data_IF_647846114218
#
_entry.id   IF_647846114218
#
_cell.length_a   1.000
_cell.length_b   1.000
_cell.length_c   1.000
_cell.angle_alpha   90.00
_cell.angle_beta   90.00
_cell.angle_gamma   90.00
#
_symmetry.space_group_name_H-M   'P 1'
#
loop_
_entity.id
_entity.type
_entity.pdbx_description
1 polymer ?
#
# COMPACT_ATOMS: atom_id res chain seq x y z
N UNK A 1 -10.94 14.69 6.42
CA UNK A 1 -9.26 14.54 6.61
C UNK A 1 -8.59 14.87 4.84
N UNK A 2 -8.15 15.83 5.03
CA UNK A 2 -7.18 16.96 3.67
C UNK A 2 -6.33 15.74 3.52
N UNK A 3 -5.63 16.47 2.66
CA UNK A 3 -4.00 15.43 1.87
C UNK A 3 -2.61 15.81 3.14
N UNK A 4 -2.68 16.92 3.48
CA UNK A 4 -1.67 16.90 4.58
C UNK A 4 -2.33 16.29 5.75
N UNK A 5 -2.85 16.24 6.31
CA UNK A 5 -3.64 15.46 7.51
C UNK A 5 -3.52 14.03 6.78
N UNK A 6 -3.72 13.83 6.25
CA UNK A 6 -3.51 11.87 5.69
C UNK A 6 -2.59 11.67 5.71
N UNK A 7 -1.27 12.41 4.94
CA UNK A 7 0.27 12.31 5.22
C UNK A 7 0.86 12.46 6.78
N UNK A 8 0.45 13.51 7.17
CA UNK A 8 0.89 13.76 8.88
C UNK A 8 0.01 12.25 9.84
N UNK A 9 -0.78 11.96 9.61
CA UNK A 9 -1.20 10.87 10.90
C UNK A 9 -0.97 9.53 9.95
N UNK A 10 -1.39 9.20 8.20
CA UNK A 10 -1.51 7.37 8.55
C UNK A 10 0.55 6.50 9.12
N UNK A 11 -0.38 5.56 9.37
CA UNK A 11 0.05 4.34 10.06
C UNK A 11 0.10 3.38 9.93
N UNK A 12 1.22 2.43 9.93
CA UNK A 12 0.82 0.78 9.31
C UNK A 12 0.26 0.17 10.39
N UNK A 13 -1.17 -0.39 9.87
CA UNK A 13 -1.81 -1.50 10.17
C UNK A 13 -1.97 -2.67 10.27
N UNK A 14 -1.76 -4.00 11.17
CA UNK A 14 -1.08 -4.89 11.43
C UNK A 14 -2.16 -5.96 11.61
N UNK A 15 -3.32 -5.19 12.78
CA UNK A 15 -4.45 -5.98 13.59
C UNK A 15 -5.94 -5.17 12.86
N UNK A 16 -6.71 -6.14 12.16
CA UNK A 16 -7.49 -5.76 11.81
C UNK A 16 -8.86 -6.34 12.43
N UNK A 17 -10.43 -4.87 12.78
CA UNK A 17 -11.12 -5.64 12.82
C UNK A 17 -11.91 -6.70 11.70
N UNK A 18 -13.05 -7.47 12.42
CA UNK A 18 -13.59 -8.21 11.52
C UNK A 18 -14.79 -7.55 10.60
N UNK A 19 -14.73 -7.02 10.24
CA UNK A 19 -15.24 -5.85 9.47
C UNK A 19 -15.23 -5.25 7.98
N UNK A 20 -16.23 -5.78 7.31
CA UNK A 20 -15.49 -5.45 5.67
C UNK A 20 -15.79 -4.16 4.85
N UNK A 21 -14.88 -4.28 4.42
CA UNK A 21 -14.56 -2.65 3.45
C UNK A 21 -15.98 -2.63 2.39
N UNK A 22 -16.77 -1.58 2.17
CA UNK A 22 -17.70 -1.56 1.77
C UNK A 22 -17.07 -1.38 -0.15
N UNK A 23 -17.84 -1.99 -0.54
CA UNK A 23 -17.55 -1.82 -2.32
C UNK A 23 -17.15 -0.79 -2.61
N UNK A 24 -17.62 0.39 -1.98
CA UNK A 24 -17.09 1.72 -2.97
C UNK A 24 -16.44 2.82 -2.31
N UNK A 25 -15.81 1.74 -1.28
CA UNK A 25 -14.66 2.18 -0.58
C UNK A 25 -13.22 1.40 -1.70
N UNK A 26 -13.33 0.29 -1.99
CA UNK A 26 -12.80 -0.80 -2.47
C UNK A 26 -12.61 0.02 -3.73
N UNK A 27 -13.46 0.41 -4.67
CA UNK A 27 -13.23 0.71 -5.60
C UNK A 27 -13.13 2.60 -5.57
N UNK A 28 -13.15 2.88 -4.85
CA UNK A 28 -12.28 4.41 -4.16
C UNK A 28 -10.71 3.89 -4.22
N UNK A 29 -10.15 3.30 -3.72
CA UNK A 29 -8.81 2.91 -3.56
C UNK A 29 -8.27 2.48 -4.27
N UNK A 30 -8.88 1.44 -5.13
CA UNK A 30 -8.33 1.12 -6.49
C UNK A 30 -7.93 2.32 -8.09
N UNK A 31 -8.97 3.42 -7.48
CA UNK A 31 -9.51 4.36 -8.68
C UNK A 31 -8.29 5.22 -8.25
N UNK A 32 -7.91 5.28 -7.10
CA UNK A 32 -6.92 6.41 -6.43
C UNK A 32 -5.33 5.55 -7.15
N UNK A 33 -5.63 4.51 -7.02
CA UNK A 33 -4.28 4.08 -7.50
C UNK A 33 -3.99 3.87 -9.25
N UNK A 34 -5.44 3.98 -10.14
CA UNK A 34 -5.54 4.24 -11.45
C UNK A 34 -5.19 5.75 -11.86
N UNK A 35 -5.50 6.28 -10.89
CA UNK A 35 -5.46 8.20 -11.41
C UNK A 35 -3.85 8.52 -10.93
N UNK A 36 -3.47 8.10 -10.38
CA UNK A 36 -2.15 8.43 -10.15
C UNK A 36 -0.85 8.41 -11.59
N UNK A 37 -0.43 9.66 -11.39
CA UNK A 37 0.32 9.80 -12.79
C UNK A 37 1.98 8.98 -12.54
N UNK A 38 2.01 8.20 -14.14
CA UNK A 38 3.33 7.41 -14.41
C UNK A 38 4.20 8.03 -15.38
N UNK A 39 5.76 8.06 -15.51
CA UNK A 39 6.58 8.03 -16.04
C UNK A 39 6.02 7.69 -17.76
N UNK A 40 5.51 9.22 -18.76
CA UNK A 40 5.78 8.79 -20.09
C UNK A 40 4.03 8.45 -19.73
N UNK A 41 3.44 7.97 -18.75
CA UNK A 41 1.96 7.73 -19.09
C UNK A 41 1.78 6.34 -19.07
N UNK A 42 2.97 5.83 -18.79
CA UNK A 42 2.84 4.00 -19.21
C UNK A 42 1.92 3.29 -17.99
N UNK A 43 1.61 3.65 -17.00
CA UNK A 43 0.80 3.18 -16.08
C UNK A 43 1.25 1.48 -15.90
N UNK A 44 2.12 1.33 -15.73
CA UNK A 44 2.80 -0.25 -15.36
C UNK A 44 2.62 -1.19 -14.12
N UNK A 45 1.12 -1.03 -14.07
CA UNK A 45 0.85 -1.42 -12.89
C UNK A 45 -0.64 -2.48 -12.92
N UNK A 46 -1.06 -3.27 -12.60
CA UNK A 46 -2.12 -3.69 -11.84
C UNK A 46 -2.21 -3.94 -10.47
N UNK A 47 -3.67 -4.36 -10.33
CA UNK A 47 -4.33 -4.39 -9.29
C UNK A 47 -4.97 -5.50 -9.02
N UNK A 48 -4.86 -6.58 -8.36
CA UNK A 48 -5.53 -7.61 -8.15
C UNK A 48 -6.49 -7.54 -6.55
N UNK A 49 -7.46 -7.36 -6.70
CA UNK A 49 -8.11 -6.94 -5.23
C UNK A 49 -8.85 -8.81 -4.64
N UNK A 50 -8.12 -9.22 -3.26
CA UNK A 50 -8.33 -10.26 -2.79
C UNK A 50 -9.16 -9.85 -1.34
N UNK A 51 -10.66 -10.75 -1.62
CA UNK A 51 -11.52 -10.64 -0.52
C UNK A 51 -11.89 -11.80 -0.03
N UNK A 52 -11.73 -13.09 -0.95
CA UNK A 52 -12.14 -14.21 -0.30
C UNK A 52 -10.85 -14.71 1.17
N UNK A 53 -12.04 -15.02 1.77
CA UNK A 53 -10.67 -15.85 2.74
C UNK A 53 -10.21 -16.93 3.04
N UNK A 54 -10.22 -17.60 1.87
CA UNK A 54 -9.12 -19.17 2.22
C UNK A 54 -8.05 -18.09 1.43
N UNK A 55 -8.26 -17.55 0.50
CA UNK A 55 -7.05 -16.71 -0.71
C UNK A 55 -5.93 -15.95 0.55
N UNK A 56 -6.93 -15.06 1.60
CA UNK A 56 -5.95 -14.58 2.46
C UNK A 56 -5.39 -15.11 3.56
N UNK A 57 -5.71 -16.31 3.42
CA UNK A 57 -5.41 -17.17 4.83
C UNK A 57 -4.00 -17.64 4.19
N UNK A 58 -4.31 -18.33 2.71
CA UNK A 58 -3.05 -18.75 2.01
C UNK A 58 -2.08 -17.79 1.77
N UNK A 59 -2.28 -16.62 1.50
CA UNK A 59 -1.26 -15.56 0.84
C UNK A 59 -0.49 -15.18 2.61
N UNK A 60 -1.40 -15.06 3.53
CA UNK A 60 -0.62 -14.86 4.94
C UNK A 60 0.00 -16.31 5.60
N UNK A 61 0.18 -17.33 5.04
CA UNK A 61 1.04 -18.43 5.67
C UNK A 61 2.02 -18.30 4.37
N UNK A 62 1.98 -18.10 3.12
CA UNK A 62 3.08 -17.82 2.29
C UNK A 62 4.08 -16.31 2.79
N UNK A 63 3.40 -15.25 2.80
CA UNK A 63 4.06 -14.09 3.08
C UNK A 63 4.68 -13.93 4.12
N UNK A 64 6.02 -14.52 4.90
CA UNK A 64 6.54 -14.65 5.97
C UNK A 64 6.82 -13.18 6.51
N UNK A 65 7.20 -12.60 5.78
CA UNK A 65 7.41 -10.53 6.41
C UNK A 65 5.33 -10.24 6.84
N UNK A 66 4.37 -10.68 6.05
CA UNK A 66 3.32 -10.25 6.81
C UNK A 66 2.03 -11.39 6.76
N UNK A 67 2.41 -12.38 7.83
CA UNK A 67 1.10 -12.96 8.23
C UNK A 67 -0.07 -12.44 8.64
N UNK A 68 -0.13 -11.21 8.76
CA UNK A 68 -1.38 -10.33 9.20
C UNK A 68 -2.67 -10.35 7.87
N UNK A 69 -2.10 -10.36 7.04
CA UNK A 69 -2.57 -10.52 5.04
C UNK A 69 -4.27 -11.57 5.63
N UNK A 70 -3.84 -12.88 6.68
CA UNK A 70 -5.01 -13.67 6.43
C UNK A 70 -6.03 -12.87 7.96
N UNK A 71 -5.40 -12.12 8.43
CA UNK A 71 -6.46 -11.53 9.53
C UNK A 71 -7.55 -10.25 9.05
N UNK A 72 -6.55 -9.73 7.51
CA UNK A 72 -7.78 -8.39 7.14
C UNK A 72 -8.87 -8.89 6.15
N UNK A 73 -10.07 -8.22 5.82
CA UNK A 73 -10.85 -8.30 5.24
C UNK A 73 -10.61 -8.28 3.84
N UNK A 74 -9.09 -7.46 3.08
CA UNK A 74 -9.36 -7.29 2.12
C UNK A 74 -7.60 -7.19 1.59
N UNK A 75 -7.21 -7.40 0.57
CA UNK A 75 -6.02 -7.10 0.48
C UNK A 75 -5.75 -7.01 -1.20
N UNK A 76 -5.28 -6.08 -1.68
CA UNK A 76 -4.66 -5.48 -3.09
C UNK A 76 -3.01 -5.93 -2.93
N UNK A 77 -2.72 -6.84 -4.12
CA UNK A 77 -1.59 -7.16 -4.86
C UNK A 77 -1.14 -6.21 -5.93
N UNK A 78 0.12 -5.70 -5.60
CA UNK A 78 0.50 -4.74 -6.75
C UNK A 78 1.39 -5.55 -7.84
N UNK A 79 0.95 -5.66 -8.76
CA UNK A 79 1.85 -6.40 -10.00
C UNK A 79 1.97 -5.33 -10.82
N UNK A 80 3.47 -5.62 -11.53
CA UNK A 80 3.87 -4.48 -12.34
C UNK A 80 4.81 -5.10 -13.61
N UNK A 81 4.87 -4.15 -14.70
CA UNK A 81 5.81 -4.81 -15.98
C UNK A 81 6.87 -4.37 -15.92
N UNK A 82 7.81 -5.09 -16.52
CA UNK A 82 9.10 -5.19 -16.55
C UNK A 82 9.36 -3.86 -17.31
N UNK A 83 9.37 -2.53 -16.72
CA UNK A 83 10.22 -1.42 -17.45
C UNK A 83 10.97 -0.61 -16.58
N UNK A 84 11.14 0.41 -16.64
CA UNK A 84 12.66 1.34 -15.79
C UNK A 84 12.07 2.38 -14.76
N UNK A 85 10.69 2.16 -14.82
CA UNK A 85 10.32 3.27 -13.70
C UNK A 85 8.92 2.43 -13.48
N UNK A 86 8.61 1.22 -13.63
CA UNK A 86 7.85 0.45 -12.88
C UNK A 86 7.56 0.64 -11.68
N UNK A 87 8.31 0.57 -10.37
CA UNK A 87 9.14 0.62 -9.12
C UNK A 87 8.64 1.99 -8.50
N UNK A 88 8.94 2.89 -9.75
CA UNK A 88 8.67 4.68 -8.88
C UNK A 88 7.01 5.10 -8.72
N UNK A 89 6.69 4.33 -10.50
CA UNK A 89 5.23 4.84 -10.85
C UNK A 89 3.98 3.95 -9.68
N UNK A 90 4.66 2.93 -9.79
CA UNK A 90 3.74 1.88 -8.61
C UNK A 90 3.51 2.36 -7.30
N UNK A 91 5.02 2.50 -7.05
CA UNK A 91 5.08 2.97 -5.25
C UNK A 91 4.02 4.27 -5.42
N UNK A 92 4.24 5.13 -6.06
CA UNK A 92 2.99 6.48 -6.27
C UNK A 92 1.66 6.08 -6.16
N UNK A 93 1.81 5.10 -6.97
CA UNK A 93 -0.22 4.42 -6.81
C UNK A 93 -0.33 3.78 -5.32
N UNK A 94 0.66 3.27 -5.09
CA UNK A 94 0.26 2.91 -3.93
C UNK A 94 0.12 3.26 -2.66
N UNK A 95 0.97 4.69 -2.25
CA UNK A 95 0.88 5.55 -1.65
C UNK A 95 -0.28 6.38 -1.81
N UNK A 96 -0.53 6.68 -2.93
CA UNK A 96 -2.14 7.12 -3.33
C UNK A 96 -3.55 5.89 -2.89
N UNK A 97 -3.59 5.36 -2.99
CA UNK A 97 -4.61 3.88 -2.58
C UNK A 97 -4.30 4.38 -1.14
N UNK A 98 -3.31 3.97 -0.16
CA UNK A 98 -3.07 4.01 0.93
C UNK A 98 -3.68 5.28 1.66
N UNK A 99 -3.29 6.59 1.34
CA UNK A 99 -3.55 7.92 2.13
C UNK A 99 -5.48 7.78 1.66
N UNK A 100 -5.76 7.13 0.61
CA UNK A 100 -7.21 7.58 0.86
C UNK A 100 -8.28 6.44 1.22
N UNK A 101 -7.56 5.69 1.61
CA UNK A 101 -7.94 4.33 2.46
C UNK A 101 -8.09 5.12 3.97
N UNK A 102 -6.73 5.84 4.45
CA UNK A 102 -6.52 6.65 5.76
C UNK A 102 -7.44 7.44 5.61
N UNK A 103 -8.08 8.10 4.76
CA UNK A 103 -9.24 9.25 4.97
C UNK A 103 -10.61 8.97 4.92
N UNK A 104 -10.30 7.74 4.97
CA UNK A 104 -11.89 6.87 5.29
C UNK A 104 -11.85 6.07 6.58
N UNK A 105 -10.75 5.98 7.52
CA UNK A 105 -10.66 5.31 8.71
C UNK A 105 -10.28 3.96 8.42
N UNK A 106 -9.29 3.43 7.24
CA UNK A 106 -9.05 2.15 6.94
C UNK A 106 -7.73 2.10 6.79
N UNK A 107 -7.01 1.13 7.62
CA UNK A 107 -5.50 1.33 7.51
C UNK A 107 -5.11 0.35 6.50
N UNK A 108 -3.59 0.70 6.90
CA UNK A 108 -3.28 -0.15 5.18
C UNK A 108 -1.48 -0.64 6.20
N UNK A 109 -1.21 -1.89 5.28
CA UNK A 109 0.34 -2.13 5.30
C UNK A 109 0.68 -2.24 4.48
N UNK A 110 2.47 -2.43 4.22
CA UNK A 110 3.18 -2.61 2.92
C UNK A 110 3.85 -4.18 3.00
N UNK A 111 3.54 -5.13 2.81
CA UNK A 111 4.44 -6.01 2.66
C UNK A 111 4.94 -6.48 0.81
N UNK A 112 6.32 -7.31 1.44
CA UNK A 112 6.80 -6.60 0.16
C UNK A 112 8.35 -7.72 -0.22
N UNK A 113 8.61 -8.43 1.00
CA UNK A 113 10.21 -8.81 1.09
C UNK A 113 10.33 -10.74 0.70
N UNK A 114 9.08 -11.12 1.00
CA UNK A 114 9.30 -12.71 1.36
C UNK A 114 8.25 -13.51 0.89
N UNK A 115 8.63 -14.95 0.08
CA UNK A 115 7.34 -15.66 0.01
C UNK A 115 6.18 -14.79 -1.17
N UNK A 116 6.85 -14.29 -2.63
CA UNK A 116 5.94 -13.85 -3.30
C UNK A 116 5.90 -14.43 -4.81
N UNK A 117 7.22 -15.48 -5.04
CA UNK A 117 6.73 -16.43 -5.62
C UNK A 117 5.82 -17.33 -5.72
N UNK A 118 5.59 -17.80 -4.47
CA UNK A 118 4.38 -18.45 -4.32
C UNK A 118 3.13 -18.29 -4.55
N UNK A 119 2.83 -16.83 -3.87
CA UNK A 119 1.65 -15.96 -3.92
C UNK A 119 1.51 -16.01 -5.43
N UNK A 120 2.75 -15.52 -6.45
CA UNK A 120 2.30 -15.16 -8.04
C UNK A 120 1.74 -16.37 -8.22
N UNK A 121 2.67 -17.51 -7.81
CA UNK A 121 1.57 -19.56 -8.55
C UNK A 121 0.36 -19.19 -7.75
N UNK A 122 -0.08 -18.85 -6.84
CA UNK A 122 -1.30 -18.84 -5.76
C UNK A 122 -2.38 -18.28 -6.75
N UNK A 123 -1.99 -17.22 -7.11
CA UNK A 123 -3.03 -15.87 -8.18
C UNK A 123 -2.95 -16.15 -9.33
N UNK A 124 -1.51 -16.98 -10.20
CA UNK A 124 -1.98 -17.22 -11.41
C UNK A 124 -1.02 -16.13 -12.45
N UNK A 125 -0.23 -15.20 -11.57
CA UNK A 125 -0.03 -14.08 -11.91
C UNK A 125 1.39 -14.48 -13.27
N UNK A 126 1.51 -14.36 -14.50
CA UNK A 126 2.09 -14.44 -15.22
C UNK A 126 3.90 -14.42 -15.22
N UNK A 127 4.71 -15.12 -15.79
CA UNK A 127 6.11 -15.29 -15.08
C UNK A 127 6.50 -13.66 -15.81
N UNK A 128 6.29 -13.29 -16.69
CA UNK A 128 6.35 -11.46 -17.14
C UNK A 128 6.18 -10.85 -16.07
N UNK A 129 5.55 -10.71 -15.49
CA UNK A 129 5.18 -9.91 -14.41
C UNK A 129 5.66 -10.06 -13.04
N UNK A 130 5.38 -8.93 -11.92
CA UNK A 130 6.17 -9.12 -11.19
C UNK A 130 5.33 -8.68 -9.76
N UNK A 131 5.11 -9.12 -9.00
CA UNK A 131 4.36 -8.48 -7.42
C UNK A 131 5.95 -7.55 -6.62
N UNK A 132 5.14 -6.29 -6.92
CA UNK A 132 5.77 -5.09 -5.96
C UNK A 132 5.29 -5.35 -4.21
N UNK A 133 4.34 -5.04 -4.07
CA UNK A 133 3.80 -5.46 -3.01
C UNK A 133 2.53 -6.14 -2.61
N UNK A 134 1.89 -6.39 -1.61
CA UNK A 134 0.83 -6.46 -1.35
C UNK A 134 0.43 -5.83 0.02
N UNK A 135 -0.58 -5.08 -0.13
CA UNK A 135 -1.66 -3.97 0.61
C UNK A 135 -2.80 -4.97 1.25
N UNK A 136 -2.66 -5.30 2.55
CA UNK A 136 -3.90 -5.62 3.60
C UNK A 136 -4.24 -4.17 3.56
N UNK A 137 -5.83 -4.36 3.89
CA UNK A 137 -6.99 -3.22 4.30
C UNK A 137 -7.68 -3.62 5.15
N UNK A 138 -8.00 -2.97 6.10
CA UNK A 138 -9.33 -2.96 6.92
C UNK A 138 -9.42 -2.19 8.07
N UNK A 139 -10.50 -1.85 8.70
CA UNK A 139 -10.27 -1.28 10.14
C UNK A 139 -9.43 -2.17 10.83
N UNK A 140 -8.82 -0.59 11.88
CA UNK A 140 -7.87 -1.16 12.45
C UNK A 140 -8.22 -1.75 13.94
N UNK A 141 -8.47 -2.95 14.25
CA UNK A 141 -9.05 -3.36 15.86
C UNK A 141 -8.90 -3.29 17.15
N UNK A 142 -7.67 -1.83 17.23
CA UNK A 142 -7.86 -1.04 18.26
C UNK A 142 -7.36 0.29 17.65
N UNK A 143 -7.74 1.46 18.80
CA UNK A 143 -7.33 2.82 17.63
C UNK A 143 -6.43 2.71 17.68
N UNK A 144 -5.65 3.74 16.72
CA UNK A 144 -4.60 4.01 16.08
C UNK A 144 -4.47 5.12 16.72
N UNK A 145 -3.61 5.41 17.71
CA UNK A 145 -3.30 6.53 18.07
C UNK A 145 -2.62 7.76 17.23
N UNK A 146 -2.81 8.93 17.44
CA UNK A 146 -2.33 9.70 16.29
C UNK A 146 -0.82 10.22 16.97
N UNK A 147 -0.05 9.09 17.35
CA UNK A 147 1.56 9.39 18.09
C UNK A 147 1.74 10.25 17.30
N UNK A 148 3.07 10.55 17.53
CA UNK A 148 3.98 11.89 16.88
C UNK A 148 4.97 10.59 15.94
N UNK A 149 4.90 10.80 14.69
CA UNK A 149 5.59 10.18 13.88
C UNK A 149 6.65 10.47 13.98
N UNK A 150 8.11 9.60 14.72
CA UNK A 150 9.55 9.97 14.25
C UNK A 150 9.91 9.87 13.44
N UNK A 151 10.25 11.31 12.77
CA UNK A 151 10.90 11.47 11.67
C UNK A 151 12.08 12.55 11.88
N UNK A 152 13.26 12.51 10.70
CA UNK A 152 14.34 13.51 10.87
C UNK A 152 13.58 14.64 11.15
N UNK A 153 14.41 15.86 11.94
CA UNK A 153 13.85 17.11 11.75
C UNK A 153 14.09 17.45 10.23
N UNK A 154 13.01 18.63 9.55
CA UNK A 154 12.96 19.08 8.21
C UNK A 154 14.19 19.96 8.35
N UNK A 155 15.05 20.46 8.59
CA UNK A 155 16.65 20.63 8.39
C UNK A 155 17.80 19.84 7.77
N UNK A 156 17.09 18.33 8.48
CA UNK A 156 18.21 17.03 8.00
C UNK A 156 17.92 16.54 6.68
N UNK A 157 16.49 17.12 5.88
CA UNK A 157 16.24 16.40 4.48
C UNK A 157 15.75 17.12 3.72
N UNK A 158 15.72 18.72 4.21
CA UNK A 158 15.23 20.25 3.18
C UNK A 158 16.69 20.83 2.60
N UNK A 159 16.63 21.09 1.79
CA UNK A 159 18.12 22.48 1.83
C UNK A 159 17.97 23.38 0.73
N UNK A 160 17.79 24.72 0.68
CA UNK A 160 17.70 25.46 -0.01
C UNK A 160 18.74 26.01 -1.13
N UNK A 161 18.36 25.58 -2.82
CA UNK A 161 18.93 25.86 -3.86
C UNK A 161 20.18 25.03 -3.67
N UNK A 162 21.43 24.64 -3.29
CA UNK A 162 22.10 23.90 -3.02
C UNK A 162 21.91 22.67 -2.04
N UNK A 163 22.51 21.24 -1.75
CA UNK A 163 22.84 20.74 -0.64
C UNK A 163 23.41 21.00 0.44
N UNK A 164 23.07 21.02 1.82
CA UNK A 164 23.93 21.60 2.84
C UNK A 164 23.20 22.92 2.90
N UNK A 165 22.46 23.82 2.41
CA UNK A 165 21.90 25.01 2.78
C UNK A 165 20.82 25.04 3.00
N UNK A 166 20.70 25.54 4.39
CA UNK A 166 19.83 25.71 5.47
C UNK A 166 18.06 25.67 4.50
N UNK A 167 17.42 25.41 4.70
CA UNK A 167 15.68 25.17 4.09
C UNK A 167 15.51 26.21 4.60
N UNK A 168 15.17 26.57 6.39
CA UNK A 168 14.68 27.61 7.06
C UNK A 168 15.08 27.73 8.46
#
# INVERSE_FOLDING_TARGET
>A
MDVFESVSTVLAVRSYADKPVPPETIRRIVEAGRLTGSSMNLQPWHFIVIENRETLRQMGALARSGPYIAGAPLAIVVVIENSRFAQSDASRAIQSMMLTAWSEGIGSNWVGFMGLSEIKALLGIPESLEILAILPFGYPAKAVGLGRKKRKALAEVAHRERYGQPFA
#
